data_IF_311788463138
#
_entry.id   IF_311788463138
#
_cell.length_a   1.000
_cell.length_b   1.000
_cell.length_c   1.000
_cell.angle_alpha   90.00
_cell.angle_beta   90.00
_cell.angle_gamma   90.00
#
_symmetry.space_group_name_H-M   'P 1'
#
loop_
_entity.id
_entity.type
_entity.pdbx_description
1 polymer ?
#
# COMPACT_ATOMS: atom_id res chain seq x y z
N UNK A 1 -6.10 -12.48 -29.30
CA UNK A 1 -7.07 -13.00 -29.36
C UNK A 1 -8.66 -12.79 -28.65
N UNK A 2 -9.68 -12.02 -29.48
CA UNK A 2 -10.51 -11.71 -28.78
C UNK A 2 -11.34 -12.78 -28.84
N UNK A 3 -12.57 -13.50 -28.46
CA UNK A 3 -13.25 -14.64 -28.17
C UNK A 3 -13.02 -15.61 -27.69
N UNK A 4 -12.22 -15.77 -26.77
CA UNK A 4 -11.68 -16.66 -26.03
C UNK A 4 -12.94 -17.49 -25.04
N UNK A 5 -13.08 -18.57 -25.57
CA UNK A 5 -13.97 -19.13 -24.40
C UNK A 5 -15.24 -19.15 -25.53
N UNK A 6 -15.38 -18.80 -26.54
CA UNK A 6 -16.30 -19.17 -27.30
C UNK A 6 -16.12 -19.72 -28.93
N UNK A 7 -17.02 -20.47 -28.67
CA UNK A 7 -16.92 -22.07 -29.59
C UNK A 7 -17.15 -21.18 -31.32
N UNK A 8 -16.62 -22.13 -32.17
CA UNK A 8 -17.21 -21.42 -33.45
C UNK A 8 -17.63 -23.15 -34.49
N UNK A 9 -18.92 -22.79 -33.86
CA UNK A 9 -20.04 -24.11 -34.72
C UNK A 9 -20.15 -23.97 -36.27
N UNK A 10 -19.33 -25.47 -36.86
CA UNK A 10 -19.54 -25.14 -38.58
C UNK A 10 -21.23 -26.17 -39.07
N UNK A 11 -21.31 -25.74 -39.68
CA UNK A 11 -22.35 -25.96 -40.36
C UNK A 11 -22.65 -27.63 -41.66
N UNK A 12 -23.34 -28.42 -41.95
CA UNK A 12 -22.60 -29.24 -42.96
C UNK A 12 -22.03 -28.91 -44.24
N UNK A 13 -22.93 -27.58 -44.51
CA UNK A 13 -22.17 -27.44 -46.30
C UNK A 13 -20.65 -26.78 -45.62
N UNK A 14 -20.43 -25.70 -44.83
CA UNK A 14 -18.90 -25.51 -44.13
C UNK A 14 -17.95 -26.56 -44.23
N UNK A 15 -18.59 -27.74 -43.29
CA UNK A 15 -17.84 -29.31 -43.30
C UNK A 15 -17.46 -29.76 -44.32
N UNK A 16 -18.63 -29.68 -45.67
CA UNK A 16 -18.45 -30.36 -46.82
C UNK A 16 -16.93 -29.27 -47.66
N UNK A 17 -17.41 -28.15 -47.47
CA UNK A 17 -16.01 -27.52 -48.08
C UNK A 17 -14.68 -27.50 -47.12
N UNK A 18 -14.63 -28.18 -46.70
CA UNK A 18 -13.65 -28.52 -45.46
C UNK A 18 -13.38 -27.56 -44.11
N UNK A 19 -14.13 -26.98 -43.73
CA UNK A 19 -13.94 -26.47 -42.43
C UNK A 19 -13.45 -25.34 -42.19
N UNK A 20 -13.08 -24.94 -40.84
CA UNK A 20 -12.64 -24.02 -40.87
C UNK A 20 -11.42 -23.90 -40.99
N UNK A 21 -10.79 -22.87 -42.08
CA UNK A 21 -9.34 -22.27 -42.15
C UNK A 21 -9.29 -21.19 -41.04
N UNK A 22 -8.05 -21.14 -40.79
CA UNK A 22 -7.11 -20.04 -39.48
C UNK A 22 -6.01 -19.76 -40.53
N UNK A 23 -6.12 -18.61 -40.34
CA UNK A 23 -5.26 -17.51 -41.08
C UNK A 23 -4.47 -16.78 -40.15
N UNK A 24 -2.94 -17.43 -39.71
CA UNK A 24 -2.44 -16.77 -38.94
C UNK A 24 -1.58 -15.53 -39.43
N UNK A 25 -1.57 -14.20 -39.26
CA UNK A 25 -0.82 -13.27 -40.00
C UNK A 25 0.88 -12.82 -39.62
N UNK A 26 0.79 -13.25 -38.31
CA UNK A 26 2.15 -13.71 -37.75
C UNK A 26 2.66 -14.40 -37.17
N UNK A 27 3.36 -14.57 -36.22
CA UNK A 27 3.66 -15.75 -35.26
C UNK A 27 3.88 -14.77 -33.78
N UNK A 28 3.32 -15.22 -33.16
CA UNK A 28 3.34 -14.87 -31.66
C UNK A 28 4.38 -15.05 -30.83
N UNK A 29 4.93 -14.50 -29.89
CA UNK A 29 6.21 -14.74 -29.29
C UNK A 29 6.40 -15.61 -28.34
N UNK A 30 4.48 -16.22 -27.93
CA UNK A 30 4.43 -16.92 -27.55
C UNK A 30 3.90 -18.49 -28.23
N UNK A 31 4.20 -19.54 -28.26
CA UNK A 31 4.18 -20.60 -29.12
C UNK A 31 2.85 -20.94 -28.46
N UNK A 32 2.64 -21.07 -27.58
CA UNK A 32 1.00 -21.33 -26.46
C UNK A 32 -0.09 -20.54 -27.57
N UNK A 33 -0.23 -19.35 -27.69
CA UNK A 33 -1.28 -18.40 -28.09
C UNK A 33 -1.59 -18.73 -29.59
N UNK A 34 -0.18 -18.96 -30.51
CA UNK A 34 -0.24 -19.48 -32.10
C UNK A 34 -1.37 -21.24 -31.43
N UNK A 35 -0.46 -21.90 -30.57
CA UNK A 35 -1.31 -22.71 -30.63
C UNK A 35 -3.24 -23.00 -30.25
N UNK A 36 -2.93 -21.78 -29.36
CA UNK A 36 -4.62 -21.59 -29.34
C UNK A 36 -5.43 -20.84 -30.63
N UNK A 37 -4.61 -20.40 -31.26
CA UNK A 37 -5.66 -19.88 -32.97
C UNK A 37 -5.59 -20.88 -33.46
N UNK A 38 -4.68 -22.05 -33.44
CA UNK A 38 -4.31 -22.95 -34.77
C UNK A 38 -5.85 -24.06 -34.10
N UNK A 39 -6.22 -24.11 -32.63
CA UNK A 39 -6.80 -25.13 -32.02
C UNK A 39 -8.67 -24.35 -32.28
N UNK A 40 -8.96 -23.03 -32.61
CA UNK A 40 -10.05 -22.61 -32.81
C UNK A 40 -10.72 -23.94 -33.85
N UNK A 41 -9.64 -23.68 -35.01
CA UNK A 41 -10.25 -25.39 -36.25
C UNK A 41 -10.14 -26.57 -36.09
N UNK A 42 -10.53 -26.92 -36.09
CA UNK A 42 -10.62 -28.85 -36.13
C UNK A 42 -11.20 -29.51 -34.71
N UNK A 43 -12.18 -28.67 -34.38
CA UNK A 43 -12.92 -29.21 -32.87
C UNK A 43 -13.57 -30.34 -33.45
N UNK A 44 -13.51 -31.20 -32.33
CA UNK A 44 -14.97 -32.37 -32.44
C UNK A 44 -14.61 -33.48 -32.92
N UNK A 45 -13.10 -33.40 -34.22
CA UNK A 45 -12.54 -34.03 -35.62
C UNK A 45 -13.76 -33.26 -36.37
N UNK A 46 -14.20 -32.16 -36.48
CA UNK A 46 -14.87 -31.66 -37.93
C UNK A 46 -13.19 -31.17 -38.66
N UNK A 47 -13.48 -31.23 -39.78
CA UNK A 47 -12.80 -30.56 -41.37
C UNK A 47 -11.90 -29.44 -40.54
N UNK A 48 -10.91 -29.30 -40.78
CA UNK A 48 -10.09 -27.76 -40.51
C UNK A 48 -8.60 -27.59 -41.22
N UNK A 49 -8.22 -26.48 -41.39
CA UNK A 49 -6.72 -26.02 -41.65
C UNK A 49 -6.50 -24.71 -41.07
N UNK A 50 -4.97 -25.13 -40.57
CA UNK A 50 -4.24 -23.74 -40.09
C UNK A 50 -3.08 -23.48 -40.79
N UNK A 51 -2.89 -22.14 -41.61
CA UNK A 51 -1.81 -21.64 -42.15
C UNK A 51 -1.26 -20.35 -41.35
N UNK A 52 -0.23 -20.33 -41.14
CA UNK A 52 0.86 -19.24 -40.41
C UNK A 52 1.63 -18.64 -41.45
N UNK A 53 1.48 -17.25 -41.43
CA UNK A 53 2.06 -16.53 -42.44
C UNK A 53 3.54 -15.51 -41.71
N UNK A 54 4.78 -15.31 -41.89
CA UNK A 54 5.50 -14.89 -41.49
C UNK A 54 6.05 -14.00 -42.39
N UNK A 55 6.58 -12.35 -42.36
CA UNK A 55 7.47 -11.49 -43.12
C UNK A 55 8.72 -11.69 -41.91
N UNK A 56 9.97 -11.78 -43.11
CA UNK A 56 11.20 -11.56 -42.44
C UNK A 56 11.57 -9.97 -41.25
N UNK A 57 10.05 -9.15 -42.18
CA UNK A 57 10.26 -7.90 -41.17
C UNK A 57 9.68 -7.86 -39.65
N UNK A 58 9.05 -9.13 -39.63
CA UNK A 58 8.09 -9.21 -38.35
C UNK A 58 9.03 -8.94 -37.38
N UNK A 59 8.74 -8.37 -35.81
CA UNK A 59 9.29 -8.23 -34.80
C UNK A 59 10.15 -9.47 -34.56
N UNK A 60 9.31 -10.81 -34.48
CA UNK A 60 10.18 -11.85 -34.00
C UNK A 60 11.02 -12.14 -35.17
N UNK A 61 11.36 -11.83 -36.32
CA UNK A 61 12.24 -11.99 -37.25
C UNK A 61 13.30 -10.87 -37.11
N UNK A 62 12.71 -9.78 -36.70
CA UNK A 62 13.82 -8.32 -36.47
C UNK A 62 15.05 -9.13 -34.54
N UNK A 63 14.03 -9.68 -34.28
CA UNK A 63 15.05 -10.26 -32.81
C UNK A 63 16.07 -11.07 -33.00
N UNK A 64 15.11 -12.03 -33.89
CA UNK A 64 15.82 -13.00 -33.96
C UNK A 64 16.68 -13.64 -35.22
N UNK A 65 16.16 -12.80 -36.03
CA UNK A 65 16.69 -12.89 -37.57
C UNK A 65 18.21 -12.21 -37.13
N UNK A 66 19.13 -12.88 -36.87
CA UNK A 66 20.67 -12.29 -37.28
C UNK A 66 20.75 -12.01 -38.74
N UNK A 67 21.55 -10.80 -38.92
CA UNK A 67 21.95 -10.59 -40.42
C UNK A 67 22.78 -11.24 -40.71
N UNK A 68 23.20 -12.40 -40.43
CA UNK A 68 23.42 -13.85 -41.32
C UNK A 68 22.33 -14.67 -42.04
N UNK A 69 21.23 -14.57 -41.08
CA UNK A 69 20.27 -15.19 -41.53
C UNK A 69 19.51 -14.52 -42.82
N UNK A 70 19.99 -13.55 -42.72
CA UNK A 70 18.84 -12.10 -43.89
C UNK A 70 20.28 -12.61 -45.09
N UNK A 71 20.98 -12.42 -44.94
CA UNK A 71 22.54 -12.44 -45.63
C UNK A 71 22.41 -13.79 -46.41
N UNK A 72 22.27 -14.87 -45.89
CA UNK A 72 21.94 -16.28 -46.38
C UNK A 72 21.16 -16.69 -47.47
N UNK A 73 19.39 -15.71 -47.11
CA UNK A 73 18.65 -15.74 -48.07
C UNK A 73 18.71 -15.27 -49.29
N UNK A 74 19.32 -13.60 -48.83
CA UNK A 74 19.86 -13.06 -50.32
C UNK A 74 20.95 -13.81 -51.02
N UNK A 75 22.00 -14.50 -50.74
CA UNK A 75 22.72 -15.29 -51.35
C UNK A 75 22.22 -16.19 -51.86
N UNK A 76 20.78 -16.85 -51.52
CA UNK A 76 20.37 -17.84 -52.30
C UNK A 76 19.42 -17.70 -53.14
N UNK A 77 19.23 -16.17 -53.50
CA UNK A 77 18.86 -15.98 -55.01
C UNK A 77 16.92 -15.73 -54.61
N UNK A 78 16.71 -15.85 -53.44
CA UNK A 78 15.09 -16.36 -53.77
C UNK A 78 14.22 -14.93 -54.57
N UNK A 79 13.09 -15.78 -54.91
CA UNK A 79 12.59 -13.98 -56.02
C UNK A 79 11.92 -13.15 -54.76
N UNK A 80 11.66 -12.38 -55.78
CA UNK A 80 10.57 -11.32 -54.93
C UNK A 80 10.00 -12.10 -54.89
N UNK A 81 8.54 -11.94 -54.30
CA UNK A 81 7.28 -12.73 -54.18
C UNK A 81 6.76 -14.06 -53.83
N UNK A 82 7.75 -14.38 -54.09
CA UNK A 82 7.81 -15.99 -54.04
C UNK A 82 7.72 -16.84 -52.05
N UNK A 83 6.56 -17.78 -52.11
CA UNK A 83 6.84 -18.13 -51.00
C UNK A 83 8.19 -19.45 -50.48
N UNK A 84 8.27 -19.27 -49.47
CA UNK A 84 9.64 -19.92 -48.75
C UNK A 84 8.55 -21.00 -47.38
N UNK A 85 8.93 -22.15 -48.37
CA UNK A 85 8.58 -23.46 -47.28
C UNK A 85 9.45 -24.40 -46.82
N UNK A 86 10.18 -24.07 -45.82
CA UNK A 86 11.90 -25.09 -45.37
C UNK A 86 11.74 -25.46 -43.69
N UNK A 87 12.14 -26.55 -44.05
CA UNK A 87 11.72 -27.38 -42.32
C UNK A 87 12.29 -26.91 -41.97
N UNK A 88 14.03 -26.04 -42.03
CA UNK A 88 14.78 -25.34 -41.04
C UNK A 88 14.64 -24.07 -40.60
N UNK A 89 13.85 -23.13 -41.36
CA UNK A 89 13.22 -21.83 -41.50
C UNK A 89 11.97 -22.05 -39.63
N UNK A 90 11.48 -22.86 -39.72
CA UNK A 90 10.40 -23.23 -39.15
C UNK A 90 10.88 -23.67 -37.49
N UNK A 91 11.99 -24.49 -37.61
CA UNK A 91 12.86 -24.95 -36.77
C UNK A 91 13.72 -23.90 -35.98
N UNK A 92 13.81 -22.85 -36.63
CA UNK A 92 14.57 -21.32 -36.36
C UNK A 92 13.76 -20.64 -35.68
N UNK A 93 12.53 -20.40 -36.41
CA UNK A 93 11.23 -19.60 -35.23
C UNK A 93 10.83 -20.35 -34.25
N UNK A 94 10.79 -21.84 -34.29
CA UNK A 94 10.20 -22.16 -32.82
C UNK A 94 11.34 -21.99 -31.82
N UNK A 95 12.68 -21.99 -32.23
CA UNK A 95 13.65 -22.32 -31.49
C UNK A 95 13.78 -20.42 -30.46
N UNK A 96 13.64 -19.59 -32.01
CA UNK A 96 13.29 -18.25 -31.29
C UNK A 96 12.30 -17.83 -30.25
N UNK A 97 11.09 -18.16 -30.67
CA UNK A 97 9.61 -18.20 -29.95
C UNK A 97 10.36 -18.85 -27.76
N UNK A 98 10.44 -20.55 -28.20
CA UNK A 98 11.62 -20.95 -26.87
C UNK A 98 12.44 -19.90 -26.19
N UNK A 99 12.83 -18.92 -26.79
CA UNK A 99 14.20 -18.22 -26.32
C UNK A 99 13.68 -17.83 -25.79
N UNK A 100 12.64 -16.78 -26.20
CA UNK A 100 11.82 -15.59 -25.41
C UNK A 100 10.86 -16.00 -24.48
N UNK A 101 10.17 -17.33 -24.70
CA UNK A 101 9.57 -17.57 -23.84
C UNK A 101 10.37 -17.90 -22.68
N UNK A 102 11.72 -18.78 -22.49
CA UNK A 102 12.58 -18.95 -21.29
C UNK A 102 13.11 -17.26 -20.42
N UNK A 103 13.19 -16.66 -21.51
CA UNK A 103 13.70 -14.96 -21.09
C UNK A 103 12.52 -14.18 -20.59
N UNK A 104 10.99 -14.27 -20.95
CA UNK A 104 9.75 -13.99 -20.10
C UNK A 104 9.76 -14.82 -19.07
N UNK A 105 9.84 -16.20 -18.99
CA UNK A 105 10.00 -16.88 -17.51
C UNK A 105 10.82 -16.68 -16.29
N UNK A 106 12.43 -16.77 -17.06
CA UNK A 106 13.01 -15.71 -16.10
C UNK A 106 12.92 -14.74 -15.31
N UNK A 107 12.06 -13.51 -16.50
CA UNK A 107 11.86 -12.08 -15.87
C UNK A 107 10.48 -12.57 -14.21
N UNK A 108 9.77 -13.20 -15.23
CA UNK A 108 8.65 -13.42 -14.14
C UNK A 108 9.21 -14.60 -12.80
N UNK A 109 9.93 -15.41 -13.35
CA UNK A 109 10.32 -15.89 -11.85
C UNK A 109 11.60 -14.84 -10.86
N UNK A 110 12.47 -13.77 -11.53
CA UNK A 110 12.73 -12.90 -11.02
C UNK A 110 11.80 -11.77 -10.31
N UNK A 111 10.98 -11.91 -10.71
CA UNK A 111 9.75 -10.59 -10.19
C UNK A 111 8.91 -11.66 -9.07
N UNK A 112 8.86 -12.57 -9.47
CA UNK A 112 7.85 -13.73 -7.93
C UNK A 112 8.82 -13.51 -6.54
N UNK A 113 10.02 -13.52 -6.99
CA UNK A 113 11.28 -14.08 -5.93
C UNK A 113 11.03 -12.51 -4.88
N UNK A 114 10.97 -11.45 -5.86
CA UNK A 114 10.85 -9.63 -5.18
C UNK A 114 9.05 -9.99 -4.35
N UNK A 115 8.05 -10.25 -4.74
CA UNK A 115 6.87 -10.67 -4.63
C UNK A 115 7.08 -11.91 -2.96
N UNK A 116 7.88 -12.83 -3.35
CA UNK A 116 7.69 -13.43 -2.28
C UNK A 116 7.62 -12.91 -0.58
N UNK A 117 8.98 -12.58 -0.99
CA UNK A 117 9.69 -11.38 0.23
C UNK A 117 8.04 -10.10 0.97
N UNK A 118 7.25 -9.65 -0.03
CA UNK A 118 6.65 -9.06 0.61
C UNK A 118 4.95 -9.77 0.62
N UNK A 119 4.87 -11.12 0.62
CA UNK A 119 4.19 -11.96 1.01
C UNK A 119 4.52 -12.46 2.31
N UNK A 120 5.15 -13.29 2.95
CA UNK A 120 5.92 -13.38 3.94
C UNK A 120 5.17 -12.28 4.83
N UNK A 121 6.16 -11.04 4.72
CA UNK A 121 5.59 -10.11 5.85
C UNK A 121 4.18 -9.51 5.68
N UNK A 122 3.55 -9.50 4.62
CA UNK A 122 2.28 -10.00 4.52
C UNK A 122 1.27 -10.99 5.39
N UNK A 123 1.38 -11.76 5.33
CA UNK A 123 1.19 -12.77 5.85
C UNK A 123 1.24 -12.69 7.45
N UNK A 124 2.23 -12.66 7.60
CA UNK A 124 2.64 -11.78 9.60
C UNK A 124 1.39 -10.94 9.45
N UNK A 125 1.75 -9.19 9.22
CA UNK A 125 0.92 -8.55 9.08
C UNK A 125 -0.55 -8.53 9.28
N UNK A 126 -1.43 -9.24 8.48
CA UNK A 126 -2.42 -9.61 7.88
C UNK A 126 -3.06 -10.95 9.22
N UNK A 127 -2.11 -11.64 9.27
CA UNK A 127 -2.13 -12.62 10.78
C UNK A 127 -2.80 -11.78 12.00
N UNK A 128 -1.87 -11.13 12.48
CA UNK A 128 -2.07 -10.09 13.70
C UNK A 128 -3.15 -8.97 13.55
N UNK A 129 -2.87 -9.02 12.02
CA UNK A 129 -4.47 -7.39 11.93
C UNK A 129 -5.86 -8.32 12.30
N UNK A 130 -5.84 -9.79 11.56
CA UNK A 130 -7.12 -10.38 11.48
C UNK A 130 -7.25 -10.79 13.10
N UNK A 131 -6.57 -11.37 13.86
CA UNK A 131 -6.14 -11.03 15.56
C UNK A 131 -7.31 -10.31 16.25
N UNK A 132 -6.96 -9.17 16.12
CA UNK A 132 -7.53 -7.58 16.85
C UNK A 132 -9.06 -7.09 16.01
N UNK A 133 -9.21 -7.56 14.14
CA UNK A 133 -10.21 -7.98 13.70
C UNK A 133 -11.54 -8.85 14.60
N UNK A 134 -11.16 -10.01 14.90
CA UNK A 134 -11.82 -10.96 15.46
C UNK A 134 -12.23 -10.48 16.86
N UNK A 135 -11.70 -9.33 17.57
CA UNK A 135 -11.80 -9.54 18.61
C UNK A 135 -11.06 -9.79 19.85
N UNK A 136 -10.18 -10.37 19.41
CA UNK A 136 -9.70 -11.11 20.59
C UNK A 136 -8.89 -10.19 21.65
N UNK A 137 -8.29 -10.70 22.57
CA UNK A 137 -8.04 -9.73 24.02
C UNK A 137 -6.56 -9.42 23.88
N UNK A 138 -6.23 -8.11 23.80
CA UNK A 138 -4.75 -7.64 23.28
C UNK A 138 -4.42 -7.14 24.79
N UNK A 139 -4.19 -7.79 25.91
CA UNK A 139 -3.79 -7.46 27.25
C UNK A 139 -2.54 -7.80 26.66
N UNK A 140 -2.10 -9.07 26.73
CA UNK A 140 -1.27 -9.73 26.98
C UNK A 140 -0.29 -9.67 25.69
N UNK A 141 -0.69 -8.83 24.66
CA UNK A 141 0.26 -8.45 23.41
C UNK A 141 0.76 -7.20 23.88
N UNK A 142 -0.72 -6.28 24.32
CA UNK A 142 0.21 -4.82 24.95
C UNK A 142 1.26 -4.68 25.90
N UNK A 143 0.89 -6.05 26.96
CA UNK A 143 1.77 -6.15 28.04
C UNK A 143 3.32 -6.28 27.86
N UNK A 144 2.76 -7.43 27.14
CA UNK A 144 4.10 -7.72 25.93
C UNK A 144 5.26 -6.46 25.57
N UNK A 145 4.61 -5.92 24.56
CA UNK A 145 4.57 -4.46 24.09
C UNK A 145 5.66 -3.55 25.08
N UNK A 146 4.82 -3.46 26.03
CA UNK A 146 5.76 -2.62 27.33
C UNK A 146 7.09 -3.13 27.51
N UNK A 147 6.76 -4.27 28.54
CA UNK A 147 7.75 -5.38 29.12
C UNK A 147 9.48 -5.00 27.74
N UNK A 148 8.72 -5.29 26.52
CA UNK A 148 9.99 -5.28 25.27
C UNK A 148 10.62 -3.90 25.15
N UNK A 149 10.15 -3.13 25.17
CA UNK A 149 10.56 -1.56 25.32
C UNK A 149 10.92 -1.04 26.32
N UNK A 150 10.86 -1.77 27.73
CA UNK A 150 11.53 -1.50 28.84
C UNK A 150 13.38 -2.19 28.51
N UNK A 151 12.88 -3.34 28.14
CA UNK A 151 14.02 -4.05 28.33
C UNK A 151 15.02 -3.15 27.12
N UNK A 152 14.85 -3.06 25.64
CA UNK A 152 15.24 -2.57 24.80
C UNK A 152 15.91 -1.06 24.71
N UNK A 153 15.00 -0.41 25.77
CA UNK A 153 15.74 0.88 25.79
C UNK A 153 17.04 1.21 26.91
N UNK A 154 17.03 -0.06 28.04
CA UNK A 154 17.84 -0.81 28.97
C UNK A 154 19.09 -1.32 28.18
N UNK A 155 19.10 -1.95 27.65
CA UNK A 155 19.67 -2.55 26.43
C UNK A 155 20.40 -1.81 26.27
N UNK A 156 19.96 -1.08 25.03
CA UNK A 156 20.51 0.55 24.35
C UNK A 156 21.82 1.26 25.10
N UNK A 157 21.04 1.36 26.26
CA UNK A 157 21.32 2.69 27.21
C UNK A 157 22.64 2.19 28.02
N UNK A 158 22.69 0.61 28.02
CA UNK A 158 23.83 0.54 29.53
C UNK A 158 24.10 -1.04 28.79
N UNK A 159 25.40 -1.05 29.13
CA UNK A 159 25.91 -2.95 28.03
C UNK A 159 26.37 -3.15 29.40
N UNK A 160 26.53 -4.43 29.55
CA UNK A 160 26.45 -5.47 30.39
C UNK A 160 27.55 -5.36 31.55
N UNK A 161 29.03 -4.81 30.65
CA UNK A 161 29.88 -5.15 31.53
C UNK A 161 30.13 -3.45 32.24
N UNK A 162 29.27 -2.64 32.17
CA UNK A 162 28.98 -1.22 32.92
C UNK A 162 28.67 -1.80 34.56
N UNK A 163 29.78 -0.37 35.37
CA UNK A 163 28.97 -0.09 36.30
C UNK A 163 27.86 0.31 36.46
N UNK A 164 27.23 0.85 37.65
CA UNK A 164 26.43 1.11 37.78
C UNK A 164 26.10 2.63 37.99
N UNK A 165 27.42 3.25 38.49
CA UNK A 165 27.80 4.77 38.08
C UNK A 165 28.13 5.52 37.31
N UNK A 166 28.25 4.56 36.08
CA UNK A 166 28.68 4.82 34.19
C UNK A 166 27.43 4.75 33.54
N UNK A 167 26.51 4.28 33.43
CA UNK A 167 25.18 4.16 33.38
C UNK A 167 24.72 5.45 32.90
N UNK A 168 24.27 5.37 31.81
CA UNK A 168 23.52 6.68 30.78
C UNK A 168 22.29 6.45 31.07
N UNK A 169 21.49 6.73 32.21
CA UNK A 169 20.72 7.26 32.56
C UNK A 169 19.98 8.12 32.17
N UNK A 170 20.94 9.62 31.44
CA UNK A 170 20.29 10.42 30.37
C UNK A 170 19.50 9.99 29.16
N UNK A 171 20.28 9.10 28.52
CA UNK A 171 20.02 8.71 27.21
C UNK A 171 18.97 6.98 27.78
N UNK A 172 18.46 6.54 28.69
CA UNK A 172 17.93 5.61 29.32
C UNK A 172 16.23 6.75 29.50
N UNK A 173 16.70 7.69 29.99
CA UNK A 173 15.35 8.77 30.01
C UNK A 173 14.69 8.87 28.67
N UNK A 174 15.60 9.51 27.85
CA UNK A 174 15.41 10.39 26.57
C UNK A 174 14.32 8.74 26.29
N UNK A 175 15.71 7.76 25.77
CA UNK A 175 14.48 7.02 25.01
C UNK A 175 12.79 6.12 25.56
N UNK A 176 13.30 5.91 26.83
CA UNK A 176 11.70 5.29 27.51
C UNK A 176 10.86 6.44 27.93
N UNK A 177 10.76 8.00 28.53
CA UNK A 177 10.27 8.32 28.86
C UNK A 177 9.26 9.10 27.78
N UNK A 178 10.11 9.20 26.78
CA UNK A 178 9.07 9.39 25.76
C UNK A 178 7.70 8.56 24.97
N UNK A 179 8.15 7.23 25.71
CA UNK A 179 7.22 6.46 25.49
C UNK A 179 6.36 6.15 26.51
N UNK A 180 6.98 5.93 27.78
CA UNK A 180 6.07 5.48 29.19
C UNK A 180 6.19 6.45 29.61
N UNK A 181 5.30 7.35 30.25
CA UNK A 181 5.57 8.68 30.86
C UNK A 181 5.92 8.51 32.86
N UNK A 182 7.31 7.84 32.89
CA UNK A 182 6.97 7.43 34.03
C UNK A 182 7.95 8.38 34.50
N UNK A 183 8.08 8.71 35.93
CA UNK A 183 9.04 9.66 36.73
C UNK A 183 10.55 9.31 36.26
N UNK A 184 11.13 10.50 36.13
CA UNK A 184 12.88 10.12 35.56
C UNK A 184 13.26 9.48 36.38
N UNK A 185 14.12 8.65 36.01
CA UNK A 185 15.01 7.49 36.31
C UNK A 185 16.27 7.81 37.14
N UNK A 186 16.01 8.04 38.87
CA UNK A 186 17.58 8.53 38.80
C UNK A 186 17.68 7.25 39.93
N UNK A 187 19.47 6.74 40.09
CA UNK A 187 19.54 5.88 40.77
C UNK A 187 19.65 6.58 42.51
N UNK A 188 19.17 5.68 43.53
CA UNK A 188 19.39 6.27 44.57
C UNK A 188 20.78 5.30 45.68
N UNK A 189 21.62 5.70 46.61
CA UNK A 189 22.86 5.12 47.06
C UNK A 189 22.88 3.76 47.40
N UNK A 190 21.56 3.27 47.36
CA UNK A 190 21.41 1.99 47.66
C UNK A 190 21.42 1.01 46.45
N UNK A 191 20.64 2.19 45.18
CA UNK A 191 20.62 1.41 43.65
C UNK A 191 21.88 1.29 42.52
N UNK A 192 22.96 1.84 43.70
CA UNK A 192 24.30 2.23 43.22
C UNK A 192 25.19 0.39 43.13
N UNK A 193 24.67 -0.12 43.52
CA UNK A 193 24.90 -1.31 43.58
C UNK A 193 24.40 -2.29 42.90
N UNK A 194 22.89 -1.74 42.31
CA UNK A 194 22.22 -2.92 41.49
C UNK A 194 22.48 -3.77 40.09
N UNK A 195 22.65 -4.71 39.92
CA UNK A 195 22.51 -5.38 38.63
C UNK A 195 21.91 -4.57 37.29
N UNK A 196 22.19 -4.23 36.24
CA UNK A 196 21.62 -4.43 34.67
C UNK A 196 19.91 -5.35 35.00
N UNK A 197 20.14 -6.46 35.18
CA UNK A 197 18.89 -7.13 35.11
C UNK A 197 17.99 -7.10 36.46
N UNK A 198 18.28 -6.25 37.47
CA UNK A 198 17.38 -5.58 38.58
C UNK A 198 16.95 -4.77 38.01
N UNK A 199 17.88 -3.72 37.48
CA UNK A 199 16.98 -2.35 36.80
C UNK A 199 15.86 -2.57 35.83
N UNK A 200 16.24 -3.52 35.00
CA UNK A 200 15.31 -4.15 33.84
C UNK A 200 13.79 -4.45 34.75
N UNK A 201 14.34 -5.62 35.46
CA UNK A 201 12.76 -6.21 36.06
C UNK A 201 12.25 -5.02 37.50
N UNK A 202 12.62 -3.89 37.62
CA UNK A 202 12.42 -2.69 38.22
C UNK A 202 11.24 -1.94 37.63
N UNK A 203 12.24 -1.60 36.06
CA UNK A 203 11.74 -0.54 35.31
C UNK A 203 10.28 -1.32 34.58
N UNK A 204 10.21 -2.29 34.30
CA UNK A 204 9.74 -3.24 33.69
C UNK A 204 8.29 -4.16 34.72
N UNK A 205 8.50 -3.79 36.18
CA UNK A 205 7.60 -3.86 37.33
C UNK A 205 6.83 -2.32 37.15
N UNK A 206 7.52 -1.30 37.49
CA UNK A 206 6.89 0.19 37.07
C UNK A 206 5.62 0.42 36.19
N UNK A 207 6.55 0.10 34.96
CA UNK A 207 5.92 0.25 33.78
C UNK A 207 4.49 -0.19 33.73
N UNK A 208 4.50 -1.88 34.11
CA UNK A 208 3.44 -2.55 34.28
C UNK A 208 2.71 -2.06 34.88
N UNK A 209 2.66 -1.54 36.53
CA UNK A 209 1.81 -0.97 37.29
C UNK A 209 1.49 -0.25 37.11
N UNK A 210 2.12 1.08 36.03
CA UNK A 210 1.32 2.12 36.06
C UNK A 210 0.39 2.13 34.74
N UNK A 211 0.69 0.86 34.09
CA UNK A 211 -0.53 0.37 32.87
C UNK A 211 -1.73 0.17 33.61
N UNK A 212 -1.51 -0.51 34.70
CA UNK A 212 -2.72 -1.07 35.50
C UNK A 212 -3.48 -0.34 36.29
N UNK A 213 -2.74 0.97 36.64
CA UNK A 213 -3.35 2.43 37.20
C UNK A 213 -4.12 2.69 36.30
N UNK A 214 -3.68 2.37 34.95
CA UNK A 214 -4.78 2.69 33.65
C UNK A 214 -5.81 2.64 33.40
N UNK A 215 -5.20 1.13 33.37
CA UNK A 215 -6.83 0.39 32.90
C UNK A 215 -7.53 0.51 34.16
N UNK A 216 -7.31 1.11 35.99
CA UNK A 216 -8.17 1.06 36.40
C UNK A 216 -9.18 2.23 36.60
N UNK A 217 -8.54 3.36 35.24
CA UNK A 217 -9.34 4.50 35.20
C UNK A 217 -10.51 4.55 34.20
N UNK A 218 -10.48 3.20 33.51
CA UNK A 218 -11.80 2.91 32.91
C UNK A 218 -13.00 2.22 33.69
N UNK A 219 -14.55 2.51 34.18
CA UNK A 219 -15.44 2.29 34.47
C UNK A 219 -16.05 0.83 34.34
N UNK A 220 -15.26 0.33 32.82
CA UNK A 220 -15.79 -1.20 31.96
C UNK A 220 -14.36 -1.47 31.91
N UNK A 221 -13.86 -2.44 32.28
CA UNK A 221 -12.92 -3.35 31.34
C UNK A 221 -12.76 -3.58 29.60
N UNK A 222 -14.14 -3.98 29.40
CA UNK A 222 -14.22 -3.91 28.00
C UNK A 222 -14.04 -2.41 27.39
N UNK A 223 -13.94 -1.37 28.16
CA UNK A 223 -13.63 0.19 27.11
C UNK A 223 -11.98 0.11 26.65
N UNK A 224 -11.40 -0.48 27.88
CA UNK A 224 -9.47 -0.52 27.44
C UNK A 224 -9.18 -1.77 26.59
N UNK A 225 -10.16 -2.86 26.54
CA UNK A 225 -9.93 -3.93 25.50
C UNK A 225 -10.48 -3.10 23.40
N UNK A 226 -11.34 -2.28 24.15
CA UNK A 226 -11.98 -1.79 22.64
C UNK A 226 -10.72 -0.78 21.71
N UNK A 227 -10.56 0.32 23.29
CA UNK A 227 -9.41 0.91 23.10
C UNK A 227 -8.25 0.67 22.54
N UNK A 228 -7.46 -0.36 22.75
CA UNK A 228 -6.21 -1.32 22.59
C UNK A 228 -6.15 -2.27 21.55
N UNK A 229 -7.61 -2.71 20.81
CA UNK A 229 -7.97 -2.84 19.27
C UNK A 229 -8.14 -1.95 18.51
N UNK A 230 -9.11 -0.64 18.62
CA UNK A 230 -9.04 0.16 17.87
C UNK A 230 -7.12 1.09 17.82
N UNK A 231 -6.58 1.10 18.89
CA UNK A 231 -5.25 1.62 18.53
C UNK A 231 -4.18 1.32 18.17
N UNK A 232 -4.28 -0.18 18.12
CA UNK A 232 -3.35 -1.16 17.48
C UNK A 232 -3.77 -1.32 16.05
N UNK A 233 -4.88 -1.46 15.71
CA UNK A 233 -5.13 -1.92 14.33
C UNK A 233 -5.25 -0.41 13.52
N UNK A 234 -5.44 0.81 14.06
CA UNK A 234 -4.91 2.26 13.61
C UNK A 234 -3.22 2.26 13.11
N UNK A 235 -2.70 1.87 13.99
CA UNK A 235 -1.20 2.22 14.51
C UNK A 235 -0.74 1.03 13.07
N UNK A 236 -1.20 -0.44 13.42
CA UNK A 236 -0.96 -1.27 12.25
C UNK A 236 -1.15 -0.63 10.41
N UNK A 237 -2.48 -0.49 10.30
CA UNK A 237 -2.34 0.15 8.81
C UNK A 237 -1.74 1.34 8.59
N UNK A 238 -1.85 2.18 9.22
CA UNK A 238 -0.59 3.47 8.70
C UNK A 238 0.46 3.07 8.82
N UNK A 239 1.14 1.88 9.50
CA UNK A 239 2.20 1.85 9.92
C UNK A 239 2.65 0.86 8.41
N UNK A 240 2.08 -0.36 8.11
CA UNK A 240 1.58 -1.35 6.99
C UNK A 240 1.62 -0.48 5.69
N UNK A 241 0.78 0.34 5.79
CA UNK A 241 0.80 1.62 4.21
C UNK A 241 1.96 2.19 3.88
N UNK A 242 2.45 2.86 5.06
CA UNK A 242 3.60 3.53 4.44
C UNK A 242 4.99 2.67 4.15
N UNK A 243 5.06 1.31 4.96
CA UNK A 243 5.81 0.09 4.53
C UNK A 243 6.05 -0.26 3.30
N UNK A 244 4.80 -0.72 2.84
CA UNK A 244 4.48 -1.06 1.05
C UNK A 244 5.08 0.11 0.41
N UNK A 245 4.46 1.37 0.79
CA UNK A 245 5.36 2.38 -0.06
C UNK A 245 6.87 2.48 -0.28
N UNK A 246 7.39 2.58 0.85
CA UNK A 246 8.45 2.21 1.51
C UNK A 246 9.51 1.20 0.48
N UNK A 247 8.69 -0.33 0.42
CA UNK A 247 9.11 -1.28 -0.03
C UNK A 247 9.04 -1.05 -1.32
N UNK A 248 8.06 -0.30 -2.32
CA UNK A 248 7.73 -0.27 -3.90
C UNK A 248 9.40 0.39 -4.10
N UNK A 249 9.63 1.68 -3.32
CA UNK A 249 10.79 2.93 -3.71
C UNK A 249 11.93 1.78 -3.83
N UNK A 250 11.89 1.03 -2.69
CA UNK A 250 12.94 0.26 -2.46
C UNK A 250 13.69 -0.73 -3.62
N UNK A 251 12.07 -1.32 -4.43
CA UNK A 251 12.08 -2.31 -5.46
C UNK A 251 12.93 -1.10 -6.75
N UNK A 252 12.15 -0.06 -6.72
CA UNK A 252 12.68 0.65 -7.71
C UNK A 252 14.14 0.95 -7.83
N UNK A 253 14.60 1.16 -6.74
CA UNK A 253 16.00 1.64 -6.32
C UNK A 253 17.05 1.02 -6.79
N UNK A 254 16.80 -0.41 -6.00
CA UNK A 254 17.84 -1.68 -5.71
C UNK A 254 18.29 -2.18 -6.58
N UNK A 255 18.36 -2.04 -7.91
CA UNK A 255 18.46 -2.17 -9.27
C UNK A 255 20.07 -1.64 -9.45
N UNK A 256 20.41 -0.44 -8.81
CA UNK A 256 21.44 0.44 -9.16
C UNK A 256 22.71 -0.49 -7.82
N UNK A 257 21.86 -1.37 -6.63
CA UNK A 257 23.23 -2.19 -6.23
C UNK A 257 23.90 -3.53 -7.46
N UNK A 258 23.47 -3.20 -8.41
CA UNK A 258 24.25 -4.23 -9.35
C UNK A 258 25.76 -3.93 -9.63
N UNK A 259 25.86 -2.36 -9.88
CA UNK A 259 26.49 -1.66 -9.99
C UNK A 259 28.01 -2.33 -9.05
N UNK A 260 27.51 -2.63 -7.97
CA UNK A 260 28.88 -2.57 -6.52
C UNK A 260 28.95 -4.26 -6.62
N UNK A 261 28.40 -5.10 -8.16
CA UNK A 261 28.57 -6.50 -7.75
C UNK A 261 27.46 -6.92 -7.30
N UNK A 262 26.82 -6.17 -6.29
CA UNK A 262 25.85 -7.28 -5.03
C UNK A 262 24.35 -7.80 -5.92
N UNK A 263 24.26 -8.80 -5.69
CA UNK A 263 22.86 -9.38 -6.25
C UNK A 263 21.76 -8.27 -5.36
N UNK A 264 21.33 -8.03 -6.24
CA UNK A 264 19.86 -6.77 -5.96
C UNK A 264 18.85 -7.74 -5.07
N UNK A 265 18.73 -8.55 -5.47
CA UNK A 265 17.78 -9.63 -4.78
C UNK A 265 17.80 -10.08 -3.45
N UNK A 266 19.14 -10.08 -3.37
CA UNK A 266 19.89 -10.41 -1.71
C UNK A 266 19.68 -9.11 -0.85
N UNK A 267 19.91 -7.90 -1.81
CA UNK A 267 20.34 -6.74 -0.77
C UNK A 267 18.55 -6.28 -0.62
N UNK A 268 17.38 -6.95 -1.93
CA UNK A 268 16.64 -6.55 -1.28
C UNK A 268 15.53 -7.15 -0.48
N UNK A 269 16.15 -8.05 -0.13
CA UNK A 269 15.86 -9.22 0.70
C UNK A 269 15.84 -8.99 2.02
N UNK A 270 17.37 -8.42 2.42
CA UNK A 270 17.93 -8.04 3.99
C UNK A 270 17.74 -6.52 4.12
N UNK A 271 17.38 -5.62 3.08
CA UNK A 271 16.63 -3.94 3.64
C UNK A 271 15.29 -4.19 4.13
N UNK A 272 14.83 -5.37 3.07
CA UNK A 272 13.46 -5.16 3.58
C UNK A 272 12.96 -6.00 4.76
N UNK A 273 13.80 -6.95 5.23
CA UNK A 273 13.68 -7.85 6.65
C UNK A 273 13.99 -5.99 8.19
N UNK A 274 15.38 -5.52 7.45
CA UNK A 274 15.20 -4.26 8.38
C UNK A 274 14.51 -3.08 8.50
N UNK A 275 13.64 -3.07 7.23
CA UNK A 275 12.66 -2.02 7.61
C UNK A 275 11.60 -2.94 7.83
N UNK A 276 11.08 -3.60 7.87
CA UNK A 276 9.82 -4.58 7.99
C UNK A 276 10.15 -4.56 10.08
N UNK A 277 11.38 -4.92 10.53
CA UNK A 277 11.58 -4.67 11.66
C UNK A 277 11.59 -3.48 12.61
N UNK A 278 12.43 -2.35 11.92
CA UNK A 278 11.79 -1.27 11.74
C UNK A 278 10.31 -0.76 12.24
N UNK A 279 9.22 -1.16 11.31
CA UNK A 279 8.23 -1.24 11.26
C UNK A 279 7.50 -1.61 12.49
N UNK A 280 7.90 -3.10 12.35
CA UNK A 280 7.17 -3.85 13.66
C UNK A 280 7.72 -3.19 15.42
N UNK A 281 8.89 -2.52 15.35
CA UNK A 281 9.26 -2.01 16.71
C UNK A 281 8.61 -0.65 16.76
N UNK A 282 8.52 0.32 15.69
CA UNK A 282 7.54 1.23 15.47
C UNK A 282 6.06 1.36 15.76
N UNK A 283 5.17 0.10 15.09
CA UNK A 283 4.22 0.03 15.73
C UNK A 283 3.93 -0.24 17.00
N UNK A 284 5.10 -1.39 17.94
CA UNK A 284 5.14 -1.28 19.26
C UNK A 284 4.86 -0.09 20.27
N UNK A 285 6.08 0.50 20.05
CA UNK A 285 6.43 1.70 20.66
C UNK A 285 4.95 2.99 20.33
N UNK A 286 4.51 3.17 18.85
CA UNK A 286 3.45 4.10 18.74
C UNK A 286 2.25 3.49 19.67
N UNK A 287 2.09 2.20 19.34
CA UNK A 287 0.63 1.85 20.04
C UNK A 287 0.71 1.74 21.78
N UNK A 288 2.17 1.47 22.46
CA UNK A 288 2.12 2.07 23.73
C UNK A 288 2.19 3.21 24.33
N UNK A 289 2.92 4.33 23.22
CA UNK A 289 3.07 6.03 23.32
C UNK A 289 1.44 5.96 23.32
N UNK A 290 0.85 6.14 22.35
CA UNK A 290 -0.33 6.11 22.07
C UNK A 290 -1.45 6.09 23.41
N UNK A 291 -1.71 4.65 23.73
CA UNK A 291 -2.23 4.13 25.12
C UNK A 291 -1.59 4.90 26.02
N UNK A 292 -0.62 4.97 26.35
CA UNK A 292 -0.55 5.78 28.08
C UNK A 292 -0.86 7.82 27.77
N UNK A 293 -0.77 7.76 26.30
CA UNK A 293 -1.28 9.98 26.22
C UNK A 293 -2.66 9.35 26.23
N UNK A 294 -3.52 8.42 25.89
CA UNK A 294 -4.66 8.89 25.75
C UNK A 294 -5.65 8.85 27.03
N UNK A 295 -6.45 10.40 27.19
CA UNK A 295 -6.96 10.82 28.32
C UNK A 295 -8.71 10.27 28.12
N UNK A 296 -8.97 9.91 29.14
CA UNK A 296 -10.52 9.48 29.14
C UNK A 296 -11.36 10.63 29.52
N UNK A 297 -11.86 11.37 28.44
CA UNK A 297 -12.83 12.52 28.67
C UNK A 297 -14.35 11.83 29.38
N UNK A 298 -13.96 11.80 30.53
CA UNK A 298 -14.99 11.90 31.40
C UNK A 298 -16.34 12.94 30.87
N UNK A 299 -17.40 12.44 30.36
CA UNK A 299 -18.89 12.98 30.24
C UNK A 299 -18.96 13.60 32.10
N UNK A 300 -18.58 14.95 32.05
CA UNK A 300 -18.47 15.18 33.49
C UNK A 300 -20.28 15.67 33.21
N UNK A 301 -21.43 15.31 33.68
CA UNK A 301 -22.75 15.22 34.07
C UNK A 301 -22.07 17.20 34.23
N UNK A 302 -22.68 18.16 33.69
CA UNK A 302 -22.94 19.55 34.03
C UNK A 302 -23.62 19.52 35.16
N UNK A 303 -23.32 19.45 36.57
CA UNK A 303 -24.59 19.79 37.69
C UNK A 303 -24.91 21.45 36.58
N UNK A 304 -26.46 21.63 36.69
CA UNK A 304 -26.53 22.86 36.03
C UNK A 304 -26.35 24.17 37.08
N UNK A 305 -25.22 24.41 37.14
CA UNK A 305 -24.52 25.35 37.85
C UNK A 305 -25.42 26.48 37.36
N UNK A 306 -26.70 27.09 37.15
CA UNK A 306 -27.18 28.47 37.54
C UNK A 306 -28.50 28.17 37.14
N UNK A 307 -29.32 28.20 38.41
CA UNK A 307 -30.63 28.71 38.37
C UNK A 307 -30.71 30.06 37.56
N UNK A 308 -31.30 29.52 36.23
CA UNK A 308 -31.57 30.88 35.27
C UNK A 308 -32.45 31.78 35.77
N UNK A 309 -31.90 32.80 36.54
CA UNK A 309 -32.76 33.87 37.00
C UNK A 309 -32.81 34.69 35.09
N UNK A 310 -33.88 34.50 35.13
CA UNK A 310 -34.49 34.61 33.65
C UNK A 310 -34.43 36.16 33.12
N UNK A 311 -33.78 36.59 32.35
CA UNK A 311 -34.11 37.47 31.21
C UNK A 311 -34.21 37.28 29.99
N UNK A 312 -34.70 36.40 29.53
CA UNK A 312 -35.62 36.53 28.09
C UNK A 312 -36.85 36.01 28.18
N UNK A 313 -38.14 36.47 28.09
CA UNK A 313 -39.53 35.50 27.57
C UNK A 313 -39.45 35.01 26.64
N UNK A 314 -39.56 33.75 27.47
CA UNK A 314 -40.37 32.39 26.35
C UNK A 314 -40.28 31.90 25.23
N UNK A 315 -39.36 31.10 25.32
CA UNK A 315 -39.35 29.43 24.57
C UNK A 315 -39.09 28.59 25.77
N UNK A 316 -39.36 27.63 26.28
CA UNK A 316 -39.68 26.38 25.88
C UNK A 316 -38.42 24.94 25.34
N UNK A 317 -37.86 24.23 25.92
CA UNK A 317 -37.46 23.14 25.34
C UNK A 317 -38.28 22.83 24.23
N UNK A 318 -38.67 23.10 22.98
CA UNK A 318 -38.81 22.27 22.10
C UNK A 318 -38.44 20.79 21.90
N UNK A 319 -39.35 19.84 22.15
CA UNK A 319 -39.13 18.45 21.75
C UNK A 319 -39.30 18.33 19.98
N UNK A 320 -38.44 17.15 19.48
CA UNK A 320 -38.18 17.42 17.85
C UNK A 320 -39.62 16.95 17.39
N UNK A 321 -40.18 18.89 16.80
CA UNK A 321 -40.99 18.80 15.90
C UNK A 321 -41.41 17.49 15.22
N UNK A 322 -42.74 16.62 15.53
CA UNK A 322 -43.19 15.20 14.14
C UNK A 322 -43.90 16.48 13.46
N UNK A 323 -43.44 16.28 12.62
CA UNK A 323 -44.16 16.94 10.96
C UNK A 323 -45.45 16.33 10.96
N UNK A 324 -46.74 17.28 11.31
CA UNK A 324 -48.20 16.57 11.35
C UNK A 324 -48.38 16.68 9.53
N UNK A 325 -47.56 16.90 8.71
CA UNK A 325 -48.13 16.59 7.56
C UNK A 325 -47.18 15.82 6.68
N UNK A 326 -47.31 14.39 6.10
CA UNK A 326 -46.83 13.86 5.22
C UNK A 326 -46.02 14.51 4.27
N UNK A 327 -44.65 13.74 4.17
CA UNK A 327 -43.63 14.82 3.61
C UNK A 327 -43.83 13.87 2.25
N UNK A 328 -44.31 14.69 0.92
CA UNK A 328 -44.29 14.45 -0.37
C UNK A 328 -43.44 14.14 -1.17
N UNK A 329 -43.01 13.05 -1.84
CA UNK A 329 -41.31 12.88 -2.23
C UNK A 329 -41.84 13.19 -3.83
N UNK A 330 -40.71 13.17 -4.57
CA UNK A 330 -40.92 14.21 -6.29
C UNK A 330 -41.52 12.85 -6.86
N UNK A 331 -41.68 11.56 -6.73
CA UNK A 331 -42.73 10.66 -7.56
C UNK A 331 -44.06 10.92 -6.81
N UNK A 332 -44.14 11.14 -6.23
CA UNK A 332 -45.84 11.38 -5.28
C UNK A 332 -47.18 11.75 -6.06
N UNK A 333 -47.92 11.17 -6.35
CA UNK A 333 -49.16 12.36 -7.19
C UNK A 333 -49.08 14.04 -6.49
N UNK A 334 -49.35 14.67 -7.36
CA UNK A 334 -48.98 16.07 -6.87
C UNK A 334 -50.53 17.10 -6.21
N UNK A 335 -50.26 17.11 -4.88
CA UNK A 335 -51.41 17.87 -4.26
C UNK A 335 -52.16 18.93 -4.88
N UNK A 336 -51.96 18.97 -5.70
CA UNK A 336 -53.06 20.20 -6.73
C UNK A 336 -54.08 19.91 -7.34
N UNK A 337 -53.81 18.64 -7.27
CA UNK A 337 -55.19 17.62 -8.27
C UNK A 337 -54.94 17.47 -10.05
N UNK A 338 -53.44 17.64 -10.40
CA UNK A 338 -53.16 17.69 -11.51
C UNK A 338 -52.83 16.46 -12.26
N UNK A 339 -53.24 15.11 -11.82
CA UNK A 339 -52.79 13.89 -11.80
C UNK A 339 -51.12 13.76 -12.30
N UNK A 340 -50.55 14.97 -12.14
CA UNK A 340 -49.09 14.18 -12.64
C UNK A 340 -48.08 14.16 -11.16
N UNK A 341 -47.30 13.55 -11.58
CA UNK A 341 -45.88 13.17 -9.90
C UNK A 341 -45.82 14.65 -10.16
N UNK A 342 -45.32 15.01 -8.32
CA UNK A 342 -45.32 16.11 -7.90
C UNK A 342 -43.54 16.85 -8.15
N UNK A 343 -42.70 16.01 -8.51
CA UNK A 343 -41.51 16.66 -9.52
C UNK A 343 -41.95 17.47 -10.94
N UNK A 344 -42.98 17.31 -11.62
CA UNK A 344 -43.50 17.46 -13.33
C UNK A 344 -44.20 18.52 -12.36
N UNK A 345 -44.98 19.18 -11.63
CA UNK A 345 -45.91 19.82 -11.10
C UNK A 345 -45.30 21.09 -10.47
N UNK A 346 -46.22 21.41 -9.30
CA UNK A 346 -45.66 21.88 -8.08
C UNK A 346 -44.28 21.79 -7.70
N UNK A 347 -43.06 21.07 -7.75
CA UNK A 347 -42.24 20.54 -7.27
C UNK A 347 -41.08 20.85 -7.88
N UNK A 348 -41.25 21.69 -9.16
CA UNK A 348 -40.50 21.38 -10.34
C UNK A 348 -39.87 22.34 -10.12
N UNK A 349 -40.02 23.90 -9.70
CA UNK A 349 -39.31 24.67 -9.58
C UNK A 349 -38.01 24.56 -8.39
N UNK A 350 -39.07 23.86 -7.38
CA UNK A 350 -38.26 23.59 -5.87
C UNK A 350 -37.11 22.51 -5.86
N UNK A 351 -37.17 21.59 -6.97
CA UNK A 351 -36.25 20.59 -7.39
C UNK A 351 -35.28 21.11 -8.00
N UNK A 352 -35.63 22.34 -9.24
CA UNK A 352 -34.91 23.07 -9.82
C UNK A 352 -33.99 23.69 -9.00
N UNK A 353 -34.42 24.80 -8.15
CA UNK A 353 -33.62 25.47 -7.29
C UNK A 353 -32.77 24.44 -6.41
N UNK A 354 -33.03 23.75 -6.16
CA UNK A 354 -32.27 23.05 -5.42
C UNK A 354 -31.34 22.20 -5.99
N UNK A 355 -31.16 21.53 -7.25
CA UNK A 355 -30.24 21.17 -8.02
C UNK A 355 -28.75 22.37 -8.39
N UNK A 356 -29.43 23.71 -8.58
CA UNK A 356 -28.55 24.26 -8.92
C UNK A 356 -27.66 24.72 -7.53
N UNK A 357 -28.30 24.73 -6.19
CA UNK A 357 -27.69 25.13 -5.25
C UNK A 357 -26.79 23.38 -4.76
N UNK A 358 -26.83 22.74 -5.35
CA UNK A 358 -25.93 21.38 -5.48
C UNK A 358 -24.72 21.60 -6.23
N UNK A 359 -24.75 22.15 -7.59
CA UNK A 359 -24.20 22.47 -8.36
C UNK A 359 -23.04 23.89 -7.99
N UNK A 360 -23.63 24.59 -7.08
CA UNK A 360 -22.64 25.65 -6.64
C UNK A 360 -22.02 25.24 -5.84
N UNK A 361 -22.48 24.10 -4.83
CA UNK A 361 -21.46 23.63 -3.82
C UNK A 361 -20.42 23.17 -4.65
N UNK A 362 -20.83 22.19 -5.21
CA UNK A 362 -19.74 21.50 -5.84
C UNK A 362 -19.11 22.20 -6.40
N UNK A 363 -18.80 23.23 -7.29
CA UNK A 363 -18.15 24.35 -8.08
C UNK A 363 -17.28 24.97 -6.67
N UNK A 364 -17.98 24.85 -5.58
CA UNK A 364 -16.98 25.51 -4.67
C UNK A 364 -15.68 24.41 -4.18
N UNK A 365 -16.62 23.21 -3.81
CA UNK A 365 -15.58 22.20 -3.37
C UNK A 365 -14.64 22.10 -4.51
N UNK A 366 -14.48 21.60 -5.75
CA UNK A 366 -13.55 21.78 -6.82
C UNK A 366 -12.99 23.19 -6.63
N UNK A 367 -13.10 24.13 -6.48
CA UNK A 367 -12.01 25.28 -6.59
C UNK A 367 -11.47 25.17 -5.16
N UNK A 368 -11.99 24.50 -3.99
CA UNK A 368 -10.95 24.32 -2.62
C UNK A 368 -9.91 23.47 -3.21
N UNK A 369 -10.40 22.49 -3.46
CA UNK A 369 -9.15 21.43 -3.91
C UNK A 369 -8.03 21.74 -4.83
N UNK A 370 -8.52 22.39 -5.84
CA UNK A 370 -7.49 22.72 -7.03
C UNK A 370 -6.36 23.75 -6.39
N UNK A 371 -7.32 25.19 -5.41
CA UNK A 371 -6.33 25.49 -4.66
C UNK A 371 -5.25 25.24 -3.71
N UNK A 372 -5.96 23.41 -2.74
CA UNK A 372 -5.26 22.72 -2.18
C UNK A 372 -3.77 21.62 -2.97
N UNK A 373 -4.51 22.02 -4.02
CA UNK A 373 -3.47 21.14 -5.17
C UNK A 373 -2.07 22.61 -5.18
N UNK A 374 -2.38 23.19 -5.51
CA UNK A 374 -1.66 24.48 -5.83
C UNK A 374 -0.61 24.75 -4.78
N UNK A 375 -1.21 24.86 -3.95
CA UNK A 375 -0.94 24.89 -2.72
C UNK A 375 0.49 24.04 -2.02
N UNK A 376 0.21 22.78 -2.26
CA UNK A 376 0.90 21.99 -2.52
C UNK A 376 1.92 21.71 -2.98
N UNK A 377 2.17 21.96 -4.34
CA UNK A 377 2.90 22.11 -5.65
C UNK A 377 4.12 23.23 -5.41
N UNK A 378 3.16 24.25 -4.83
CA UNK A 378 4.26 25.33 -3.98
C UNK A 378 5.23 25.07 -2.96
N UNK A 379 4.45 24.04 -2.14
CA UNK A 379 5.55 23.96 -1.10
C UNK A 379 6.54 22.79 -1.19
N UNK A 380 5.82 21.90 -2.57
CA UNK A 380 7.14 21.05 -3.02
C UNK A 380 8.02 21.64 -3.80
N UNK A 381 7.84 22.71 -4.08
CA UNK A 381 8.60 23.39 -5.22
C UNK A 381 9.56 24.24 -4.79
N UNK A 382 9.18 24.52 -3.13
CA UNK A 382 10.27 25.78 -2.51
C UNK A 382 11.14 24.41 -1.56
N UNK A 383 10.71 23.23 -1.22
CA UNK A 383 11.64 22.02 -1.02
C UNK A 383 12.69 21.84 -2.20
N UNK A 384 12.28 21.83 -3.29
CA UNK A 384 13.13 21.12 -4.09
C UNK A 384 14.36 22.24 -4.23
N UNK A 385 14.28 23.68 -4.37
CA UNK A 385 15.10 24.70 -4.60
C UNK A 385 15.89 24.77 -3.38
N UNK A 386 15.29 24.57 -1.84
CA UNK A 386 16.19 24.28 -0.76
C UNK A 386 17.15 23.25 -0.69
N UNK A 387 16.95 22.27 -1.39
CA UNK A 387 17.43 20.87 -1.27
C UNK A 387 18.71 20.99 -2.58
N UNK A 388 18.55 21.47 -3.59
CA UNK A 388 19.44 22.67 -4.50
C UNK A 388 20.01 23.11 -3.81
N UNK A 389 20.08 23.94 -3.67
CA UNK A 389 20.73 24.98 -2.62
C UNK A 389 21.80 24.48 -1.77
N UNK A 390 21.24 23.49 -0.77
CA UNK A 390 21.44 22.88 -0.06
C UNK A 390 22.91 22.00 -0.26
N UNK A 391 22.44 21.48 -1.31
CA UNK A 391 23.89 20.17 -2.18
C UNK A 391 24.55 20.96 -2.60
N UNK A 392 24.49 22.80 -3.41
CA UNK A 392 25.46 23.76 -3.89
C UNK A 392 26.46 23.96 -2.91
N UNK A 393 25.56 24.45 -1.78
CA UNK A 393 26.92 24.59 -0.15
C UNK A 393 27.57 23.43 0.12
N UNK A 394 27.12 22.08 0.18
CA UNK A 394 27.64 20.93 0.26
C UNK A 394 29.03 20.60 -0.98
N UNK A 395 28.42 21.05 -2.13
CA UNK A 395 29.80 20.93 -2.90
C UNK A 395 30.55 21.63 -3.15
N UNK A 396 30.70 23.13 -3.13
CA UNK A 396 31.34 24.32 -2.62
C UNK A 396 31.96 23.88 -1.18
N UNK A 397 31.51 23.17 -0.19
CA UNK A 397 32.12 22.65 0.79
C UNK A 397 33.49 22.24 0.82
N UNK A 398 32.87 20.83 0.21
CA UNK A 398 33.96 19.77 0.08
C UNK A 398 34.89 19.91 -1.79
N UNK A 399 35.08 21.28 -2.27
CA UNK A 399 35.95 21.84 -3.04
C UNK A 399 36.72 22.55 -2.26
N UNK A 400 36.41 23.59 -1.36
CA UNK A 400 36.98 23.88 -0.69
C UNK A 400 38.04 23.55 0.20
N UNK A 401 37.75 22.40 0.77
CA UNK A 401 38.34 21.37 1.67
C UNK A 401 39.50 20.32 0.66
N UNK A 402 38.91 20.07 -0.62
CA UNK A 402 40.15 19.35 -1.13
C UNK A 402 41.47 20.52 -1.45
N UNK A 403 41.28 21.82 -2.06
CA UNK A 403 41.97 22.76 -2.11
C UNK A 403 43.09 22.57 -0.37
N UNK A 404 42.70 22.74 0.45
CA UNK A 404 43.30 22.83 2.09
C UNK A 404 44.11 21.70 1.65
N UNK A 405 43.61 21.04 1.09
CA UNK A 405 44.47 19.33 1.32
C UNK A 405 45.93 19.28 0.19
N UNK A 406 46.01 20.14 -0.68
CA UNK A 406 46.85 20.40 -1.53
C UNK A 406 47.73 21.62 -1.28
N UNK A 407 48.05 22.55 -0.31
CA UNK A 407 48.70 23.46 0.33
C UNK A 407 49.09 22.54 1.75
#
# INVERSE_FOLDING_TARGET
>A
MAGRGTDIKLDDESKALGGLKIIGTERHESRRIDNQLRGRAGRQGDPGESRFYISLEDDLMRLFGSEKLMGMFNALGVPENEQIEHKMLSKAIENAQMKIETNNYGIRENLLKYDEVMNEQREVIYEERRRVLDGENMRNVIMKMITDIVENAVDLSISDEQTPEEWNLTELNSLLLSIIPLPPITLNEDQKKMKKNELKHMLKESATKLYEAKEAEFPQAEQIRELERVVLLKVIDNKWMAHIDDMDQLREGIGLQAYGQKDPLVEYKMSGYEMFDAMTASIREDTVRTLYHIRVEQKVEREPAAKVTGTNKDASPQAPQKRETRKIYPNDPCPCGSGKKFKQCCGRQMLADMQERKEKEQQKKERRDERRKEHQAEKAARRAEYQERKAERLAQKAANSEENLEE
#
